data_IF_615585088313
#
_entry.id   IF_615585088313
#
_cell.length_a   1.000
_cell.length_b   1.000
_cell.length_c   1.000
_cell.angle_alpha   90.00
_cell.angle_beta   90.00
_cell.angle_gamma   90.00
#
_symmetry.space_group_name_H-M   'P 1'
#
loop_
_entity.id
_entity.type
_entity.pdbx_description
1 polymer ?
#
# COMPACT_ATOMS: atom_id res chain seq x y z
N UNK A 1 4.63 -31.84 -20.13
CA UNK A 1 3.19 -31.63 -20.61
C UNK A 1 2.31 -30.66 -19.93
N UNK A 2 2.33 -29.77 -21.34
CA UNK A 2 1.23 -28.34 -20.84
C UNK A 2 -0.26 -29.00 -20.56
N UNK A 3 -0.22 -28.47 -19.25
CA UNK A 3 -2.09 -28.38 -19.38
C UNK A 3 -2.46 -27.19 -19.14
N UNK A 4 -3.27 -27.56 -20.44
CA UNK A 4 -4.65 -26.82 -20.95
C UNK A 4 -5.59 -26.75 -19.92
N UNK A 5 -5.21 -25.27 -18.99
CA UNK A 5 -6.29 -24.45 -17.83
C UNK A 5 -7.51 -24.77 -19.08
N UNK A 6 -8.47 -25.46 -18.77
CA UNK A 6 -10.17 -24.80 -19.02
C UNK A 6 -10.53 -23.86 -18.48
N UNK A 7 -11.37 -23.07 -18.42
CA UNK A 7 -12.31 -21.79 -17.78
C UNK A 7 -12.84 -22.56 -16.87
N UNK A 8 -13.50 -23.44 -16.93
CA UNK A 8 -14.03 -23.69 -15.24
C UNK A 8 -12.82 -23.91 -13.66
N UNK A 9 -11.50 -24.86 -14.19
CA UNK A 9 -10.78 -24.24 -13.13
C UNK A 9 -9.95 -23.12 -12.71
N UNK A 10 -10.27 -22.28 -13.30
CA UNK A 10 -10.13 -20.50 -13.11
C UNK A 10 -11.28 -19.84 -12.16
N UNK A 11 -12.25 -20.38 -12.38
CA UNK A 11 -13.29 -20.28 -11.53
C UNK A 11 -13.13 -20.41 -10.21
N UNK A 12 -12.98 -21.85 -9.89
CA UNK A 12 -12.61 -22.53 -8.58
C UNK A 12 -11.58 -21.61 -8.04
N UNK A 13 -10.55 -21.49 -8.97
CA UNK A 13 -8.95 -20.94 -7.92
C UNK A 13 -9.79 -19.18 -7.53
N UNK A 14 -10.94 -18.39 -7.94
CA UNK A 14 -10.68 -17.27 -8.13
C UNK A 14 -11.84 -17.45 -6.65
N UNK A 15 -12.88 -18.35 -6.28
CA UNK A 15 -13.23 -18.38 -5.42
C UNK A 15 -13.03 -18.33 -3.70
N UNK A 16 -11.46 -19.29 -3.63
CA UNK A 16 -10.31 -19.45 -2.73
C UNK A 16 -9.82 -18.25 -2.47
N UNK A 17 -9.78 -17.46 -3.25
CA UNK A 17 -9.49 -15.62 -2.62
C UNK A 17 -10.32 -15.09 -1.77
N UNK A 18 -9.97 -15.38 -0.49
CA UNK A 18 -10.26 -14.54 0.67
C UNK A 18 -9.44 -14.09 1.45
N UNK A 19 -10.25 -13.38 2.85
CA UNK A 19 -8.95 -12.82 3.40
C UNK A 19 -8.41 -13.16 4.14
N UNK A 20 -7.19 -12.84 3.81
CA UNK A 20 -5.83 -13.42 4.64
C UNK A 20 -5.58 -15.16 3.95
N UNK A 21 -6.00 -15.05 2.70
CA UNK A 21 -6.01 -16.37 1.38
C UNK A 21 -5.71 -15.99 0.60
N UNK A 22 -4.13 -15.26 0.12
CA UNK A 22 -4.00 -15.05 -1.02
C UNK A 22 -3.58 -15.86 -2.42
N UNK A 23 -3.81 -15.96 -3.18
CA UNK A 23 -3.42 -16.47 -4.58
C UNK A 23 -2.36 -16.09 -5.17
N UNK A 24 -1.23 -16.78 -5.15
CA UNK A 24 -0.09 -16.40 -6.15
C UNK A 24 0.16 -17.24 -7.05
N UNK A 25 0.01 -16.59 -8.14
CA UNK A 25 0.30 -16.87 -10.06
C UNK A 25 1.75 -17.24 -10.62
N UNK A 26 2.15 -18.37 -10.55
CA UNK A 26 3.92 -18.40 -11.07
C UNK A 26 3.93 -18.82 -12.24
N UNK A 27 4.43 -17.96 -13.02
CA UNK A 27 4.81 -18.08 -14.42
C UNK A 27 6.77 -19.03 -14.63
N UNK A 28 7.01 -20.52 -14.55
CA UNK A 28 8.18 -21.06 -14.63
C UNK A 28 9.13 -21.06 -13.05
N UNK A 29 8.01 -20.88 -12.35
CA UNK A 29 8.55 -20.93 -10.59
C UNK A 29 8.97 -19.41 -10.52
N UNK A 30 8.40 -18.56 -11.35
CA UNK A 30 8.81 -16.62 -10.71
C UNK A 30 7.30 -16.05 -10.31
N UNK A 31 6.99 -16.12 -9.19
CA UNK A 31 5.38 -15.17 -8.72
C UNK A 31 5.38 -13.61 -9.83
N UNK A 32 4.64 -13.68 -10.30
CA UNK A 32 4.59 -12.51 -11.30
C UNK A 32 3.29 -11.47 -10.96
N UNK A 33 2.17 -12.10 -10.46
CA UNK A 33 1.11 -11.97 -10.09
C UNK A 33 0.24 -12.44 -8.62
N UNK A 34 -0.20 -12.00 -7.93
CA UNK A 34 -1.01 -12.31 -6.78
C UNK A 34 -2.92 -11.79 -7.15
N UNK A 35 -3.33 -12.66 -6.56
CA UNK A 35 -4.76 -12.26 -6.44
C UNK A 35 -4.99 -11.73 -5.13
N UNK A 36 -5.59 -11.11 -4.34
CA UNK A 36 -5.89 -10.53 -3.32
C UNK A 36 -7.80 -10.44 -2.50
N UNK A 37 -7.56 -10.19 -1.03
CA UNK A 37 -9.19 -10.30 -1.16
C UNK A 37 -9.30 -8.36 -1.55
N UNK A 38 -10.75 -7.66 -2.04
CA UNK A 38 -10.22 -6.40 -1.98
C UNK A 38 -10.49 -5.61 -0.76
N UNK A 39 -11.02 -5.94 0.16
CA UNK A 39 -10.80 -5.26 1.93
C UNK A 39 -9.08 -5.60 2.03
N UNK A 40 -8.73 -6.90 1.77
CA UNK A 40 -7.54 -6.73 2.57
C UNK A 40 -6.50 -5.90 1.93
N UNK A 41 -6.32 -6.02 0.09
CA UNK A 41 -6.13 -4.81 -0.24
C UNK A 41 -6.24 -3.46 0.30
N UNK A 42 -7.42 -2.81 0.63
CA UNK A 42 -8.23 -1.93 1.05
C UNK A 42 -6.87 -1.28 1.99
N UNK A 43 -7.16 -2.38 3.22
CA UNK A 43 -6.61 -2.32 4.40
C UNK A 43 -4.75 -2.44 4.29
N UNK A 44 -4.23 -2.79 3.39
CA UNK A 44 -3.00 -2.84 3.01
C UNK A 44 -2.61 -1.81 2.95
N UNK A 45 -3.12 -0.90 1.86
CA UNK A 45 -3.30 0.62 0.93
C UNK A 45 -3.38 1.79 2.50
N UNK A 46 -4.41 1.51 3.16
CA UNK A 46 -4.37 2.55 4.57
C UNK A 46 -3.86 2.19 5.38
N UNK A 47 -2.78 0.99 6.14
CA UNK A 47 -1.46 0.75 6.66
C UNK A 47 -0.34 1.58 5.79
N UNK A 48 -0.12 1.17 4.71
CA UNK A 48 0.83 1.85 4.19
C UNK A 48 0.91 3.59 3.70
N UNK A 49 -0.59 4.12 3.86
CA UNK A 49 -0.57 5.90 3.92
C UNK A 49 -0.27 6.14 5.00
N UNK A 50 -0.73 5.14 6.51
CA UNK A 50 -0.65 5.63 7.74
C UNK A 50 1.37 5.56 7.89
N UNK A 51 1.69 4.52 7.22
CA UNK A 51 3.07 4.32 7.60
C UNK A 51 4.12 6.05 7.29
N UNK A 52 3.42 6.08 5.51
CA UNK A 52 3.91 7.05 4.93
C UNK A 52 4.05 8.55 5.93
N UNK A 53 2.77 8.58 6.19
CA UNK A 53 2.23 9.70 7.58
C UNK A 53 3.19 9.76 8.40
N UNK A 54 3.69 8.82 9.40
CA UNK A 54 3.94 8.42 10.51
C UNK A 54 5.73 9.12 10.10
N UNK A 55 6.33 8.58 9.05
CA UNK A 55 7.47 8.79 8.42
C UNK A 55 7.70 10.72 8.65
N UNK A 56 6.35 11.46 7.99
CA UNK A 56 6.63 12.29 7.38
C UNK A 56 6.47 13.49 9.07
N UNK A 57 5.50 12.85 9.78
CA UNK A 57 5.33 13.23 11.25
C UNK A 57 6.81 13.23 11.56
N UNK A 58 7.69 12.32 12.26
CA UNK A 58 8.74 11.99 12.90
C UNK A 58 9.57 13.04 11.95
N UNK A 59 9.90 13.11 10.47
CA UNK A 59 10.51 14.21 10.42
C UNK A 59 9.99 15.73 10.88
N UNK A 60 9.09 15.77 11.36
CA UNK A 60 8.30 16.98 11.42
C UNK A 60 8.70 17.31 13.00
N UNK A 61 8.60 16.54 14.02
CA UNK A 61 8.82 16.43 15.26
C UNK A 61 10.04 17.10 15.36
N UNK A 62 11.61 15.94 14.44
CA UNK A 62 12.99 15.85 14.19
C UNK A 62 13.11 17.83 14.24
N UNK A 63 12.40 18.26 12.89
CA UNK A 63 12.76 19.90 12.53
C UNK A 63 12.79 20.69 13.12
N UNK A 64 11.36 20.52 14.26
CA UNK A 64 10.70 21.45 15.43
C UNK A 64 12.24 21.20 16.44
N UNK A 65 12.55 20.32 16.83
CA UNK A 65 13.50 20.42 18.01
C UNK A 65 15.48 20.78 17.24
N UNK A 66 15.47 20.62 15.86
CA UNK A 66 16.50 21.23 15.42
C UNK A 66 16.80 21.68 14.51
N UNK A 67 15.76 22.48 14.09
CA UNK A 67 16.07 23.78 13.12
C UNK A 67 14.97 24.70 14.01
N UNK A 68 15.30 25.83 13.31
CA UNK A 68 14.41 27.16 13.19
C UNK A 68 12.72 27.49 12.85
N UNK A 69 12.03 27.81 13.44
CA UNK A 69 10.84 27.67 13.49
C UNK A 69 10.26 29.29 13.38
N UNK A 70 9.35 29.43 12.40
CA UNK A 70 8.23 30.98 12.06
C UNK A 70 7.13 30.57 12.75
N UNK A 71 6.95 32.10 12.72
CA UNK A 71 5.41 31.86 13.21
C UNK A 71 4.98 32.08 12.69
N UNK A 72 3.41 31.73 12.62
CA UNK A 72 2.18 31.34 11.74
C UNK A 72 2.15 32.67 10.92
N UNK A 73 2.05 34.24 11.91
CA UNK A 73 2.24 35.33 11.07
C UNK A 73 3.27 35.42 10.06
N UNK A 74 4.40 34.95 10.06
CA UNK A 74 5.36 35.17 9.30
C UNK A 74 5.38 34.56 7.98
N UNK A 75 4.81 33.15 8.40
CA UNK A 75 4.93 32.04 7.51
C UNK A 75 3.12 32.74 6.46
N UNK A 76 2.44 32.96 6.93
CA UNK A 76 1.27 33.55 5.93
C UNK A 76 1.69 34.57 4.89
N UNK A 77 2.62 35.28 5.86
CA UNK A 77 3.00 37.03 4.90
C UNK A 77 3.90 36.25 3.92
N UNK A 78 5.07 35.36 4.41
CA UNK A 78 5.76 35.08 2.87
C UNK A 78 4.91 33.94 1.99
N UNK A 79 3.80 33.51 2.60
CA UNK A 79 3.04 32.57 1.83
C UNK A 79 1.95 33.54 0.76
N UNK A 80 2.08 34.89 1.04
CA UNK A 80 0.89 35.99 0.40
C UNK A 80 -0.28 35.63 0.74
N UNK A 81 -0.72 34.99 1.42
CA UNK A 81 -2.14 34.85 2.24
C UNK A 81 -2.44 35.64 3.45
#
# INVERSE_FOLDING_TARGET
>A
MLFGCSLPEYTSVVKEVSYGNRVYLTKNGHGQIAMINMQELDDIEKQLALYKFEIEMQKGEKSIKEEETVSSEELRKELGI
#
